data_IF_388424086443
#
_entry.id   IF_388424086443
#
_cell.length_a   1.000
_cell.length_b   1.000
_cell.length_c   1.000
_cell.angle_alpha   90.00
_cell.angle_beta   90.00
_cell.angle_gamma   90.00
#
_symmetry.space_group_name_H-M   'P 1'
#
loop_
_entity.id
_entity.type
_entity.pdbx_description
1 polymer ?
#
# COMPACT_ATOMS: atom_id res chain seq x y z
N UNK A 1 8.28 -14.14 7.00
CA UNK A 1 7.22 -13.80 7.57
C UNK A 1 6.13 -13.24 6.71
N UNK A 2 4.88 -13.38 6.82
CA UNK A 2 3.91 -13.00 5.70
C UNK A 2 3.69 -11.75 5.84
N UNK A 3 3.49 -10.99 5.08
CA UNK A 3 3.19 -9.58 4.40
C UNK A 3 1.36 -9.23 5.04
N UNK A 4 0.96 -8.78 6.01
CA UNK A 4 -0.89 -9.18 5.43
C UNK A 4 -1.06 -7.60 5.37
N UNK A 5 -2.14 -7.02 5.17
CA UNK A 5 -3.22 -5.81 5.45
C UNK A 5 -3.74 -5.54 6.77
N UNK A 6 -4.70 -4.84 7.04
CA UNK A 6 -5.25 -4.40 7.53
C UNK A 6 -6.34 -5.32 8.84
N UNK A 7 -6.70 -6.20 7.42
CA UNK A 7 -7.61 -7.30 8.04
C UNK A 7 -7.01 -8.14 8.20
N UNK A 8 -5.80 -8.74 7.85
CA UNK A 8 -4.92 -9.76 8.11
C UNK A 8 -4.72 -10.69 7.12
N UNK A 9 -5.28 -10.38 5.51
CA UNK A 9 -5.26 -11.18 4.40
C UNK A 9 -3.71 -11.15 4.05
N UNK A 10 -3.11 -11.95 3.54
CA UNK A 10 -1.59 -12.30 2.86
C UNK A 10 -1.47 -11.76 1.56
N UNK A 11 -0.60 -10.72 1.56
CA UNK A 11 -0.40 -9.69 0.18
C UNK A 11 1.15 -10.41 -0.28
N UNK A 12 0.84 -10.30 -1.50
CA UNK A 12 1.96 -10.84 -2.35
C UNK A 12 1.91 -9.73 -3.64
N UNK A 13 3.31 -10.18 -4.18
CA UNK A 13 3.60 -9.21 -5.56
C UNK A 13 2.85 -9.18 -6.30
N UNK A 14 2.71 -7.92 -6.66
CA UNK A 14 1.21 -7.48 -8.01
C UNK A 14 -0.45 -7.76 -7.43
N UNK A 15 -0.54 -7.58 -5.99
CA UNK A 15 -1.73 -7.77 -5.65
C UNK A 15 -2.18 -6.19 -5.56
N UNK A 16 -3.59 -6.03 -5.78
CA UNK A 16 -4.16 -4.55 -5.65
C UNK A 16 -5.04 -4.50 -3.81
N UNK A 17 -4.35 -3.01 -3.72
CA UNK A 17 -5.21 -2.65 -2.03
C UNK A 17 -5.98 -1.78 -2.54
N UNK A 18 -6.47 -1.63 -1.08
CA UNK A 18 -7.64 0.08 -0.88
C UNK A 18 -6.98 0.30 -0.44
N UNK A 19 -6.66 1.78 0.11
CA UNK A 19 -6.68 2.68 0.98
C UNK A 19 -7.82 2.56 2.04
N UNK A 20 -7.62 2.54 3.55
CA UNK A 20 -8.42 2.67 4.28
C UNK A 20 -8.60 3.59 4.82
N UNK A 21 -8.04 4.39 4.76
CA UNK A 21 -7.78 6.27 5.06
C UNK A 21 -7.48 6.98 3.89
N UNK A 22 -7.61 8.65 4.43
CA UNK A 22 -6.44 9.40 3.61
C UNK A 22 -5.00 9.33 3.59
N UNK A 23 -3.82 9.45 2.72
CA UNK A 23 -2.73 9.00 3.58
C UNK A 23 -2.04 10.70 3.01
N UNK A 24 -1.25 10.91 3.28
CA UNK A 24 -0.56 12.35 2.93
C UNK A 24 0.62 11.63 2.84
N UNK A 25 1.16 11.71 1.52
CA UNK A 25 2.66 11.38 1.13
C UNK A 25 3.83 12.40 1.06
N UNK A 26 5.05 12.00 2.04
CA UNK A 26 5.83 13.14 2.57
C UNK A 26 6.86 13.21 1.00
N UNK A 27 7.15 14.65 0.32
CA UNK A 27 7.77 14.08 -0.63
C UNK A 27 7.76 14.14 -1.85
N UNK A 28 6.19 13.85 -1.57
CA UNK A 28 5.62 13.80 -3.55
C UNK A 28 4.62 14.81 -2.95
N UNK A 29 4.29 15.96 -2.81
CA UNK A 29 3.36 16.48 -2.60
C UNK A 29 1.72 16.10 -3.13
N UNK A 30 1.38 15.14 -2.75
CA UNK A 30 0.35 14.00 -3.16
C UNK A 30 -0.33 13.53 -1.87
N UNK A 31 -1.87 13.64 -1.74
CA UNK A 31 -2.41 12.96 -0.91
C UNK A 31 -2.76 11.71 -1.96
N UNK A 32 -3.06 10.66 -1.15
CA UNK A 32 -4.05 9.53 -1.37
C UNK A 32 -5.22 9.53 -0.78
N UNK A 33 -6.32 9.17 -0.91
CA UNK A 33 -7.40 9.17 -0.84
C UNK A 33 -8.06 8.21 -0.27
N UNK A 34 -8.98 7.90 0.83
CA UNK A 34 -9.56 6.87 1.08
C UNK A 34 -10.43 5.96 0.04
N UNK A 35 -10.44 5.01 0.04
CA UNK A 35 -10.64 4.12 -1.18
C UNK A 35 -9.89 3.78 -2.51
N UNK A 36 -9.17 4.53 -2.62
CA UNK A 36 -8.07 4.38 -3.98
C UNK A 36 -7.76 2.80 -3.87
N UNK A 37 -7.74 2.77 -4.95
CA UNK A 37 -7.27 1.27 -5.27
C UNK A 37 -5.96 1.35 -5.82
N UNK A 38 -4.99 0.56 -5.25
CA UNK A 38 -3.44 0.38 -5.93
C UNK A 38 -3.19 -0.70 -6.02
N UNK A 39 -2.56 -0.86 -7.50
CA UNK A 39 -2.27 -1.99 -8.25
C UNK A 39 -1.04 -2.41 -8.08
N UNK A 40 -0.20 -3.68 -8.54
CA UNK A 40 0.47 -4.09 -8.53
C UNK A 40 1.75 -3.55 -7.65
N UNK A 41 0.94 -3.81 -6.03
CA UNK A 41 2.41 -3.50 -5.03
C UNK A 41 3.26 -4.25 -5.21
N UNK A 42 4.28 -3.94 -4.01
CA UNK A 42 5.56 -4.84 -4.50
C UNK A 42 5.85 -5.23 -2.65
N UNK A 43 6.05 -6.74 -2.24
CA UNK A 43 6.75 -7.00 -0.74
C UNK A 43 8.08 -6.22 -0.91
N UNK A 44 8.19 -5.57 0.22
CA UNK A 44 9.93 -4.98 1.02
C UNK A 44 10.33 -5.92 1.96
N UNK A 45 11.50 -6.13 2.48
CA UNK A 45 11.90 -6.73 3.85
C UNK A 45 11.05 -6.30 4.74
N UNK A 46 10.38 -5.68 4.70
CA UNK A 46 9.54 -5.40 6.15
C UNK A 46 8.07 -5.77 5.60
N UNK A 47 7.77 -6.44 6.74
CA UNK A 47 6.29 -7.40 6.77
C UNK A 47 5.45 -6.51 6.92
N UNK A 48 5.77 -5.41 7.48
CA UNK A 48 4.30 -4.18 8.10
C UNK A 48 4.43 -3.27 6.35
N UNK A 49 5.34 -3.17 5.56
CA UNK A 49 5.38 -2.14 4.24
C UNK A 49 5.39 -2.99 2.96
N UNK A 50 4.68 -2.03 2.26
CA UNK A 50 4.75 -2.58 0.86
C UNK A 50 5.06 -1.45 0.07
N UNK A 51 5.72 -1.64 -1.31
CA UNK A 51 6.05 -0.85 -2.17
C UNK A 51 4.68 -0.54 -3.16
N UNK A 52 4.96 0.49 -3.45
CA UNK A 52 3.43 1.14 -4.21
C UNK A 52 4.11 1.85 -5.27
N UNK A 53 3.37 1.92 -6.58
CA UNK A 53 3.50 2.63 -7.55
C UNK A 53 2.17 3.77 -7.82
N UNK A 54 2.11 5.14 -7.62
CA UNK A 54 1.17 5.46 -8.02
C UNK A 54 1.93 6.88 -9.18
N UNK A 55 1.70 6.94 -10.36
CA UNK A 55 1.96 7.81 -11.66
C UNK A 55 3.55 7.15 -11.88
N UNK A 56 4.14 8.03 -11.71
CA UNK A 56 5.93 7.86 -12.07
C UNK A 56 6.70 7.93 -10.55
N UNK A 57 5.50 7.84 -9.57
CA UNK A 57 6.51 7.91 -8.37
C UNK A 57 6.36 6.85 -7.70
N UNK A 58 7.14 6.47 -6.92
CA UNK A 58 7.31 4.93 -6.22
C UNK A 58 7.01 5.30 -4.53
N UNK A 59 5.98 4.79 -3.74
CA UNK A 59 6.10 5.28 -2.49
C UNK A 59 6.50 3.67 -1.34
N UNK A 60 6.43 4.11 0.02
CA UNK A 60 6.50 2.60 0.49
C UNK A 60 5.16 3.30 1.74
N UNK A 61 4.08 2.16 1.67
CA UNK A 61 3.45 2.28 2.74
C UNK A 61 3.06 1.46 3.97
N UNK A 62 2.84 1.63 4.84
CA UNK A 62 2.42 0.85 5.68
C UNK A 62 0.85 -0.21 5.74
N UNK A 63 1.05 -1.59 5.93
CA UNK A 63 0.15 -2.52 5.78
C UNK A 63 -1.20 -2.01 6.52
N UNK A 64 -0.83 -1.22 7.66
CA UNK A 64 -2.11 -1.20 8.31
C UNK A 64 -3.10 0.15 7.40
N UNK A 65 -2.69 0.50 6.66
CA UNK A 65 -3.29 1.22 5.97
C UNK A 65 -4.28 0.59 4.96
N UNK A 66 -4.08 -0.08 4.59
CA UNK A 66 -4.00 -0.71 3.09
C UNK A 66 -5.34 -2.34 3.27
N UNK A 67 -5.92 -2.40 2.53
CA UNK A 67 -7.13 -3.52 2.90
C UNK A 67 -6.75 -4.35 1.34
N UNK A 68 -6.53 -5.64 1.53
CA UNK A 68 -6.70 -6.42 0.10
C UNK A 68 -7.63 -6.34 -0.60
N UNK A 69 -7.89 -5.98 -1.88
CA UNK A 69 -8.85 -5.81 -3.30
C UNK A 69 -9.19 -6.83 -3.34
#
# INVERSE_FOLDING_TARGET
MDTKDSNGNILTDGDSVHLTKDLKVKGAGTTLKRGNAIKNIRLTNSPDEVEVRVGKSTFVLRTEFLKKA
#
